data_IF_093607391139
#
_entry.id   IF_093607391139
#
_cell.length_a   1.000
_cell.length_b   1.000
_cell.length_c   1.000
_cell.angle_alpha   90.00
_cell.angle_beta   90.00
_cell.angle_gamma   90.00
#
_symmetry.space_group_name_H-M   'P 1'
#
loop_
_entity.id
_entity.type
_entity.pdbx_description
1 polymer ?
#
# COMPACT_ATOMS: atom_id res chain seq x y z
N UNK A 1 14.59 10.70 -2.59
CA UNK A 1 16.01 10.46 -1.34
C UNK A 1 15.91 9.22 -1.04
N UNK A 2 17.05 8.77 -0.42
CA UNK A 2 16.87 7.43 0.93
C UNK A 2 17.22 7.82 2.10
N UNK A 3 16.39 7.28 2.70
CA UNK A 3 16.20 7.34 4.37
C UNK A 3 15.84 6.53 4.88
N UNK A 4 17.12 6.91 5.71
CA UNK A 4 17.29 5.49 7.21
C UNK A 4 16.04 6.26 8.45
N UNK A 5 15.61 4.79 8.07
CA UNK A 5 14.40 4.97 9.55
C UNK A 5 14.27 3.46 10.39
N UNK A 6 14.35 3.94 11.59
CA UNK A 6 14.01 3.00 12.52
C UNK A 6 15.52 1.88 12.51
N UNK A 7 16.90 2.06 12.40
CA UNK A 7 17.85 1.34 11.84
C UNK A 7 18.18 0.61 10.30
N UNK A 8 16.77 1.32 9.88
CA UNK A 8 17.33 0.42 8.36
C UNK A 8 17.65 1.20 7.03
N UNK A 9 17.90 0.50 6.43
CA UNK A 9 18.29 1.42 5.08
C UNK A 9 17.67 0.48 4.13
N UNK A 10 17.24 1.05 3.13
CA UNK A 10 16.77 0.96 1.59
C UNK A 10 17.75 -0.21 0.79
N UNK A 11 17.65 -1.17 0.54
CA UNK A 11 18.02 -1.83 -0.16
C UNK A 11 17.86 -2.42 -1.47
N UNK A 12 18.69 -1.65 -2.37
CA UNK A 12 18.04 -1.41 -3.95
C UNK A 12 19.48 -1.79 -4.70
N UNK A 13 18.70 -2.51 -5.61
CA UNK A 13 19.66 -4.15 -6.51
C UNK A 13 20.73 -2.76 -7.65
N UNK A 14 21.46 -3.13 -7.86
CA UNK A 14 22.10 -2.42 -9.22
C UNK A 14 21.80 -2.10 -9.68
N UNK A 15 21.05 -2.83 -10.73
CA UNK A 15 20.29 -2.88 -11.84
C UNK A 15 19.10 -2.18 -11.84
N UNK A 16 18.34 -1.87 -10.71
CA UNK A 16 17.23 -1.03 -10.53
C UNK A 16 17.50 0.31 -10.53
N UNK A 17 16.12 0.71 -11.52
CA UNK A 17 16.23 2.34 -11.44
C UNK A 17 15.91 3.14 -9.89
N UNK A 18 16.04 4.24 -9.84
CA UNK A 18 15.26 4.88 -8.53
C UNK A 18 15.29 6.11 -8.68
N UNK A 19 14.27 7.33 -9.45
CA UNK A 19 14.21 8.53 -9.84
C UNK A 19 14.98 9.46 -8.73
N UNK A 20 15.19 10.47 -8.82
CA UNK A 20 16.60 11.33 -7.85
C UNK A 20 15.17 11.68 -6.80
N UNK A 21 14.25 12.56 -7.34
CA UNK A 21 13.10 12.47 -6.52
C UNK A 21 12.20 11.71 -5.80
N UNK A 22 12.37 10.34 -5.96
CA UNK A 22 11.84 9.27 -5.69
C UNK A 22 11.91 9.00 -4.17
N UNK A 23 11.23 8.97 -3.13
CA UNK A 23 11.59 9.22 -1.73
C UNK A 23 11.15 7.41 -1.23
N UNK A 24 12.60 6.79 -0.40
CA UNK A 24 12.54 5.80 0.10
C UNK A 24 12.45 5.51 1.42
N UNK A 25 11.94 5.05 2.62
CA UNK A 25 11.94 5.23 4.03
C UNK A 25 12.21 3.83 4.60
N UNK A 26 13.44 3.62 5.15
CA UNK A 26 13.28 2.48 6.21
C UNK A 26 13.52 0.85 5.74
N UNK A 27 12.86 0.13 5.91
CA UNK A 27 12.89 -0.98 5.39
C UNK A 27 12.19 -1.73 3.80
N UNK A 28 12.76 -0.77 2.90
CA UNK A 28 12.52 -1.11 1.65
C UNK A 28 13.60 -1.95 0.77
N UNK A 29 13.32 -2.77 -0.10
CA UNK A 29 13.82 -3.81 -0.80
C UNK A 29 13.24 -3.32 -2.56
N UNK A 30 14.76 -3.27 -3.46
CA UNK A 30 13.86 -3.11 -4.92
C UNK A 30 14.85 -4.23 -5.62
N UNK A 31 14.09 -4.53 -5.84
CA UNK A 31 14.84 -6.03 -7.08
C UNK A 31 14.85 -5.65 -8.13
N UNK A 32 15.99 -6.68 -9.14
CA UNK A 32 16.63 -6.51 -10.11
C UNK A 32 15.70 -5.75 -11.28
N UNK A 33 16.62 -5.01 -11.91
CA UNK A 33 15.58 -4.34 -13.31
C UNK A 33 14.29 -3.26 -12.61
N UNK A 34 14.07 -3.21 -11.91
CA UNK A 34 12.48 -2.72 -11.36
C UNK A 34 13.24 -1.34 -11.67
N UNK A 35 11.77 -0.47 -11.36
CA UNK A 35 11.62 0.89 -11.58
C UNK A 35 10.99 1.91 -10.39
N UNK A 36 11.64 2.58 -10.05
CA UNK A 36 11.08 3.67 -9.06
C UNK A 36 10.88 4.97 -9.55
N UNK A 37 9.81 5.65 -9.69
CA UNK A 37 9.57 6.66 -11.22
C UNK A 37 9.63 8.09 -9.94
N UNK A 38 9.31 9.12 -10.63
CA UNK A 38 9.62 10.38 -10.18
C UNK A 38 8.35 10.59 -8.91
N UNK A 39 8.66 11.08 -7.99
CA UNK A 39 7.97 11.38 -6.77
C UNK A 39 7.25 10.24 -6.24
N UNK A 40 7.52 9.08 -6.88
CA UNK A 40 7.06 7.80 -6.21
C UNK A 40 7.40 7.96 -4.24
N UNK A 41 6.35 7.44 -3.32
CA UNK A 41 6.92 7.51 -1.92
C UNK A 41 6.77 5.77 -1.60
N UNK A 42 7.94 4.90 -1.04
CA UNK A 42 8.04 3.86 -0.22
C UNK A 42 8.16 3.85 1.00
N UNK A 43 6.99 3.98 1.87
CA UNK A 43 7.81 4.31 3.69
C UNK A 43 7.33 2.51 4.26
N UNK A 44 8.08 2.45 4.62
CA UNK A 44 8.01 1.28 5.68
C UNK A 44 7.20 1.27 7.08
N UNK A 45 7.59 1.96 7.65
CA UNK A 45 7.10 2.73 8.98
C UNK A 45 7.24 1.45 9.83
N UNK A 46 8.13 1.42 9.77
CA UNK A 46 8.28 -0.18 10.63
C UNK A 46 8.26 -1.35 10.60
N UNK A 47 7.19 -1.69 9.56
CA UNK A 47 7.10 -3.16 8.81
C UNK A 47 8.38 -3.06 7.28
N UNK A 48 8.26 -3.45 6.70
CA UNK A 48 8.77 -3.46 5.21
C UNK A 48 7.72 -3.57 4.01
N UNK A 49 8.64 -2.80 2.74
CA UNK A 49 8.11 -3.07 1.26
C UNK A 49 9.35 -4.11 0.48
N UNK A 50 9.11 -4.77 0.29
CA UNK A 50 9.51 -5.53 -0.94
C UNK A 50 9.10 -5.54 -2.42
N UNK A 51 9.48 -4.99 -3.13
CA UNK A 51 9.62 -4.91 -4.56
C UNK A 51 10.27 -6.03 -5.20
N UNK A 52 9.53 -6.70 -6.12
CA UNK A 52 10.29 -8.13 -7.16
C UNK A 52 10.97 -7.50 -7.79
N UNK A 53 11.45 -8.82 -8.68
CA UNK A 53 12.30 -7.84 -10.29
C UNK A 53 11.41 -7.45 -11.33
N UNK A 54 11.54 -6.53 -12.65
CA UNK A 54 11.15 -6.20 -13.41
C UNK A 54 9.53 -5.05 -13.29
N UNK A 55 9.18 -4.90 -11.40
CA UNK A 55 8.52 -4.43 -11.40
C UNK A 55 8.85 -2.81 -11.59
N UNK A 56 7.42 -2.19 -12.05
CA UNK A 56 7.04 -0.67 -12.42
C UNK A 56 6.79 0.02 -11.55
N UNK A 57 6.90 0.77 -10.78
CA UNK A 57 6.14 1.61 -9.67
C UNK A 57 6.25 3.42 -10.27
N UNK A 58 5.19 3.83 -10.94
CA UNK A 58 4.86 4.86 -11.71
C UNK A 58 4.80 6.42 -10.76
N UNK A 59 5.22 7.28 -11.37
CA UNK A 59 5.07 8.65 -10.75
C UNK A 59 4.16 8.98 -9.40
N UNK A 60 4.31 9.43 -8.73
CA UNK A 60 3.99 9.54 -7.47
C UNK A 60 2.97 8.82 -7.06
N UNK A 61 3.54 7.42 -7.56
CA UNK A 61 2.18 6.02 -6.63
C UNK A 61 3.48 5.98 -4.88
N UNK A 62 1.88 5.78 -3.86
CA UNK A 62 2.59 5.70 -2.29
C UNK A 62 2.56 3.96 -2.20
N UNK A 63 3.19 3.51 -1.71
CA UNK A 63 3.74 2.21 -0.91
C UNK A 63 3.68 2.73 0.20
N UNK A 64 3.00 2.07 1.24
CA UNK A 64 2.74 2.10 2.89
C UNK A 64 2.32 1.19 3.60
N UNK A 65 3.56 0.74 3.86
CA UNK A 65 3.17 -0.02 5.52
C UNK A 65 2.57 0.09 6.35
N UNK A 66 2.40 -0.94 7.47
CA UNK A 66 2.52 -0.12 8.98
C UNK A 66 2.47 -1.53 9.65
N UNK A 67 3.38 -0.94 10.98
CA UNK A 67 3.29 -2.02 11.95
C UNK A 67 2.28 -1.65 13.28
N UNK A 68 1.47 -0.87 13.30
CA UNK A 68 0.90 -0.40 14.38
C UNK A 68 0.21 -1.49 14.97
N UNK A 69 -0.46 -2.53 14.31
CA UNK A 69 -0.82 -3.52 15.11
C UNK A 69 -0.01 -4.55 15.33
N UNK A 70 0.03 -5.87 16.19
CA UNK A 70 0.76 -6.87 16.50
C UNK A 70 0.65 -7.67 15.20
N UNK A 71 -0.35 -7.33 14.41
CA UNK A 71 0.02 -7.91 12.78
C UNK A 71 0.99 -6.79 11.68
N UNK A 72 2.03 -7.26 11.65
CA UNK A 72 2.66 -6.36 10.51
C UNK A 72 2.17 -6.58 9.16
N UNK A 73 1.84 -5.30 8.89
CA UNK A 73 0.86 -4.96 7.38
C UNK A 73 2.31 -4.71 5.89
N UNK A 74 3.28 -5.60 5.63
CA UNK A 74 3.97 -4.78 4.99
C UNK A 74 3.30 -5.36 3.50
N UNK A 75 3.66 -3.89 2.51
CA UNK A 75 3.75 -4.00 1.29
C UNK A 75 4.61 -4.78 0.34
N UNK A 76 3.82 -6.17 -0.59
CA UNK A 76 4.68 -7.20 -1.14
C UNK A 76 4.00 -6.99 -2.60
N UNK A 77 5.27 -6.83 -3.12
CA UNK A 77 4.90 -6.71 -4.48
C UNK A 77 5.66 -7.51 -5.35
N UNK A 78 5.11 -8.68 -5.99
CA UNK A 78 6.07 -9.61 -6.52
C UNK A 78 6.75 -9.21 -7.99
N UNK A 79 7.17 -9.98 -8.99
CA UNK A 79 8.11 -9.67 -10.25
C UNK A 79 6.61 -9.45 -11.42
N UNK A 80 7.09 -8.61 -12.18
CA UNK A 80 6.83 -7.98 -12.91
C UNK A 80 4.94 -7.55 -13.12
N UNK A 81 4.92 -6.66 -11.83
CA UNK A 81 4.11 -6.01 -11.49
C UNK A 81 4.07 -4.32 -12.03
N UNK A 82 2.97 -4.25 -12.58
CA UNK A 82 2.85 -2.52 -12.97
C UNK A 82 1.88 -2.33 -11.86
N UNK A 83 2.37 -0.86 -11.57
CA UNK A 83 1.70 0.59 -10.19
C UNK A 83 1.91 1.24 -10.97
N UNK A 84 0.66 1.96 -11.56
CA UNK A 84 0.89 3.32 -12.32
C UNK A 84 0.37 4.52 -11.93
N UNK A 85 0.59 5.88 -12.44
CA UNK A 85 0.58 6.76 -11.65
C UNK A 85 -0.07 7.17 -10.65
N UNK A 86 0.23 7.92 -9.19
CA UNK A 86 -0.98 8.14 -8.47
C UNK A 86 -1.56 7.01 -7.92
N UNK A 87 -1.18 5.40 -8.29
CA UNK A 87 -1.71 4.94 -7.19
C UNK A 87 -1.13 4.42 -5.64
N UNK A 88 -2.31 3.78 -4.74
CA UNK A 88 -1.72 3.93 -3.26
C UNK A 88 -2.26 2.64 -2.96
N UNK A 89 -1.14 1.74 -2.22
CA UNK A 89 -0.92 0.45 -2.14
C UNK A 89 -0.59 1.03 -0.86
N UNK A 90 -1.76 0.33 0.63
CA UNK A 90 -1.37 0.05 2.06
C UNK A 90 -1.12 -1.24 2.56
N UNK A 91 -0.21 -1.40 3.28
CA UNK A 91 0.03 -2.81 3.98
C UNK A 91 -0.46 -4.24 3.03
N UNK A 92 -0.02 -4.32 2.16
CA UNK A 92 -1.25 -5.39 0.83
C UNK A 92 -0.29 -6.46 -0.28
N UNK A 93 -0.76 -7.05 -0.58
CA UNK A 93 0.44 -8.12 -1.25
C UNK A 93 -0.08 -7.75 -2.99
N UNK A 94 0.91 -8.11 -3.96
CA UNK A 94 0.47 -7.80 -5.48
C UNK A 94 1.24 -9.19 -6.07
N UNK A 95 0.43 -9.82 -6.40
CA UNK A 95 1.09 -11.17 -6.80
C UNK A 95 1.76 -10.79 -8.33
N UNK A 96 2.47 -11.70 -8.78
CA UNK A 96 3.00 -11.58 -10.41
C UNK A 96 2.33 -10.90 -11.54
N UNK A 97 2.87 -10.29 -12.25
CA UNK A 97 2.29 -10.03 -13.62
C UNK A 97 0.64 -9.08 -13.69
N UNK A 98 0.66 -8.36 -12.37
CA UNK A 98 -0.78 -7.59 -12.21
C UNK A 98 -0.55 -6.41 -12.26
N UNK A 99 -1.79 -5.49 -12.70
CA UNK A 99 -1.59 -4.38 -12.92
C UNK A 99 -2.93 -3.17 -12.20
N UNK A 100 -1.97 -2.86 -11.87
CA UNK A 100 -2.90 -1.29 -10.71
C UNK A 100 -2.90 -0.18 -11.68
N UNK A 101 -3.52 0.16 -12.39
CA UNK A 101 -4.00 1.09 -13.02
C UNK A 101 -4.17 2.28 -11.99
N UNK A 102 -4.31 3.92 -12.86
CA UNK A 102 -3.68 5.01 -12.67
C UNK A 102 -5.57 5.24 -11.29
N UNK A 103 -4.00 6.30 -10.12
CA UNK A 103 -5.29 6.31 -8.86
C UNK A 103 -6.18 5.04 -8.21
N UNK A 104 -6.01 3.99 -8.85
CA UNK A 104 -6.19 2.94 -8.18
C UNK A 104 -5.71 2.68 -6.18
N UNK A 105 -6.08 2.17 -5.71
CA UNK A 105 -6.38 2.41 -4.05
C UNK A 105 -6.66 0.98 -3.76
N UNK A 106 -5.17 -0.13 -3.07
CA UNK A 106 -5.63 -1.37 -2.33
C UNK A 106 -5.11 -1.18 -0.84
N UNK A 107 -6.03 -1.30 -0.08
CA UNK A 107 -5.79 -1.70 1.16
C UNK A 107 -5.51 -2.14 2.01
N UNK A 108 -5.32 -2.05 3.26
CA UNK A 108 -4.66 -3.46 4.34
C UNK A 108 -5.09 -4.63 4.34
N UNK A 109 -4.12 -5.42 4.03
CA UNK A 109 -4.06 -6.98 4.39
C UNK A 109 -4.87 -7.35 2.70
N UNK A 110 -5.34 -6.84 1.64
CA UNK A 110 -5.95 -7.14 0.39
C UNK A 110 -4.72 -7.76 -0.29
N UNK A 111 -5.04 -8.73 -1.31
CA UNK A 111 -4.32 -9.92 -1.80
C UNK A 111 -5.10 -9.04 -3.31
N UNK A 112 -4.14 -8.95 -4.31
CA UNK A 112 -4.26 -9.12 -5.52
C UNK A 112 -3.58 -10.18 -5.98
N UNK A 113 -4.05 -11.22 -6.71
CA UNK A 113 -3.62 -12.32 -7.57
C UNK A 113 -3.31 -12.59 -8.78
N UNK A 114 -2.16 -13.20 -8.84
CA UNK A 114 -1.32 -13.15 -10.29
C UNK A 114 -2.46 -13.04 -11.63
N UNK A 115 -2.20 -11.95 -12.50
CA UNK A 115 -2.80 -11.68 -13.46
C UNK A 115 -3.45 -10.60 -13.42
N UNK A 116 -3.76 -10.26 -12.23
CA UNK A 116 -5.23 -9.97 -11.59
C UNK A 116 -5.17 -8.22 -12.09
N UNK A 117 -6.03 -7.56 -12.25
CA UNK A 117 -6.05 -6.26 -12.93
C UNK A 117 -7.14 -5.44 -12.09
N UNK A 118 -6.68 -3.98 -11.41
CA UNK A 118 -7.43 -3.32 -10.88
C UNK A 118 -6.89 -2.00 -11.86
N UNK A 119 -8.34 -1.85 -12.29
CA UNK A 119 -9.02 -0.74 -13.22
C UNK A 119 -8.85 1.00 -12.70
N UNK A 120 -8.90 2.05 -13.20
CA UNK A 120 -8.42 3.50 -13.08
C UNK A 120 -9.65 3.06 -11.95
N UNK A 121 -8.83 4.30 -11.06
CA UNK A 121 -9.82 4.29 -9.81
C UNK A 121 -10.53 3.46 -8.81
N UNK A 122 -10.03 2.40 -9.13
CA UNK A 122 -10.52 1.27 -8.53
C UNK A 122 -9.97 1.02 -7.14
N UNK A 123 -10.64 0.32 -6.15
CA UNK A 123 -10.34 0.45 -4.86
C UNK A 123 -10.74 -1.34 -4.18
N UNK A 124 -9.44 -2.19 -4.07
CA UNK A 124 -9.49 -3.10 -3.45
C UNK A 124 -9.76 -2.55 -1.94
N UNK A 125 -10.50 -2.78 -1.16
CA UNK A 125 -10.84 -2.99 0.24
C UNK A 125 -10.13 -4.25 1.38
N UNK A 126 -10.02 -3.44 1.89
CA UNK A 126 -9.75 -4.37 3.15
C UNK A 126 -9.29 -5.71 3.20
N UNK A 127 -8.64 -6.73 3.48
CA UNK A 127 -8.85 -7.68 3.46
C UNK A 127 -9.28 -8.56 2.14
N UNK A 128 -9.47 -8.27 1.24
CA UNK A 128 -10.34 -8.39 -0.34
C UNK A 128 -9.29 -9.30 -0.75
N UNK A 129 -9.90 -10.70 -1.85
CA UNK A 129 -8.54 -11.35 -2.34
C UNK A 129 -9.68 -10.54 -3.69
N UNK A 130 -8.46 -10.44 -4.43
CA UNK A 130 -8.85 -10.40 -6.23
C UNK A 130 -8.45 -11.87 -6.47
N UNK A 131 -9.31 -12.63 -7.13
CA UNK A 131 -8.89 -13.72 -7.70
C UNK A 131 -7.73 -13.53 -8.94
N UNK A 132 -6.82 -14.86 -9.08
CA UNK A 132 -6.18 -14.60 -10.08
C UNK A 132 -6.76 -14.17 -12.01
N UNK A 133 -6.34 -13.15 -12.56
CA UNK A 133 -7.11 -12.97 -14.34
C UNK A 133 -8.14 -12.27 -13.39
N UNK A 134 -8.27 -12.00 -12.64
CA UNK A 134 -10.10 -11.64 -12.51
C UNK A 134 -9.64 -9.42 -12.62
N UNK A 135 -10.29 -8.68 -13.33
CA UNK A 135 -11.07 -7.13 -13.39
C UNK A 135 -11.84 -7.30 -12.61
N UNK A 136 -11.00 -6.15 -12.04
CA UNK A 136 -11.94 -4.57 -11.01
C UNK A 136 -12.28 -3.79 -12.17
N UNK A 137 -13.48 -3.57 -12.31
CA UNK A 137 -13.86 -2.38 -13.47
C UNK A 137 -13.33 -0.84 -12.57
N UNK A 138 -13.30 0.03 -13.62
CA UNK A 138 -13.28 1.47 -13.33
C UNK A 138 -13.78 1.95 -12.14
N UNK A 139 -13.28 2.53 -11.37
CA UNK A 139 -13.94 2.75 -10.33
C UNK A 139 -15.26 2.20 -9.22
N UNK A 140 -14.75 1.32 -9.45
CA UNK A 140 -15.80 -0.08 -9.05
C UNK A 140 -14.89 -0.59 -7.05
N UNK A 141 -15.88 -0.53 -6.67
CA UNK A 141 -15.25 -0.97 -5.18
C UNK A 141 -15.56 -2.66 -4.70
N UNK A 142 -14.25 -3.00 -4.20
CA UNK A 142 -14.32 -4.42 -4.70
C UNK A 142 -13.61 -4.91 -2.72
N UNK A 143 -14.88 -5.83 -1.87
CA UNK A 143 -14.81 -6.38 -0.69
C UNK A 143 -14.84 -7.68 -0.94
N UNK A 144 -14.01 -8.24 0.23
CA UNK A 144 -14.51 -9.52 0.74
C UNK A 144 -13.90 -10.67 0.05
N UNK A 145 -13.52 -12.01 0.21
CA UNK A 145 -13.12 -12.91 -0.41
C UNK A 145 -14.26 -13.78 0.25
N UNK A 146 -15.30 -14.83 -0.94
CA UNK A 146 -15.01 -14.42 -2.01
C UNK A 146 -15.23 -12.74 -2.57
N UNK A 147 -14.61 -12.22 -3.68
CA UNK A 147 -15.26 -10.70 -3.81
C UNK A 147 -16.20 -9.96 -4.54
N UNK A 148 -16.80 -9.51 -3.77
CA UNK A 148 -17.81 -8.80 -4.64
C UNK A 148 -17.77 -7.33 -4.85
N UNK A 149 -17.67 -6.70 -6.10
CA UNK A 149 -18.44 -5.23 -6.81
C UNK A 149 -19.44 -4.97 -6.44
N UNK A 150 -18.89 -3.60 -6.14
CA UNK A 150 -19.99 -2.21 -5.76
C UNK A 150 -19.77 -1.27 -6.51
N UNK A 151 -20.65 -0.85 -6.79
CA UNK A 151 -20.65 0.96 -7.23
C UNK A 151 -20.52 1.55 -6.60
N UNK A 152 -19.96 3.25 -6.64
CA UNK A 152 -19.99 3.65 -5.46
C UNK A 152 -21.56 4.52 -4.99
N UNK A 153 -22.70 3.70 -5.35
CA UNK A 153 -24.00 4.28 -5.56
C UNK A 153 -24.76 3.13 -5.00
N UNK A 154 -24.00 2.18 -5.16
CA UNK A 154 -25.02 0.50 -4.39
C UNK A 154 -25.40 0.81 -2.75
N UNK A 155 -26.36 0.29 -2.79
CA UNK A 155 -27.13 0.74 -1.53
C UNK A 155 -26.62 -0.13 -0.52
N UNK A 156 -25.91 -1.07 -0.56
CA UNK A 156 -25.43 -2.15 0.55
C UNK A 156 -23.69 -1.84 0.49
N UNK A 157 -23.34 -0.70 -0.09
CA UNK A 157 -22.04 -0.33 0.30
C UNK A 157 -21.59 0.07 1.50
N UNK A 158 -22.64 0.99 1.90
CA UNK A 158 -22.36 1.19 3.56
C UNK A 158 -22.36 0.19 4.50
N UNK A 159 -23.48 -1.11 4.41
CA UNK A 159 -23.42 -2.12 5.31
C UNK A 159 -21.97 -3.03 4.74
N UNK A 160 -21.36 -3.06 3.84
CA UNK A 160 -20.22 -3.86 3.43
C UNK A 160 -18.74 -2.72 3.95
N UNK A 161 -18.75 -1.86 3.92
CA UNK A 161 -17.65 -0.96 4.89
C UNK A 161 -17.67 -1.14 5.79
N UNK A 162 -18.92 -1.43 7.02
CA UNK A 162 -18.94 -1.34 8.27
C UNK A 162 -18.50 -2.95 8.55
N UNK A 163 -18.98 -3.91 8.13
CA UNK A 163 -18.63 -4.81 8.48
C UNK A 163 -17.42 -5.37 8.35
N UNK A 164 -16.43 -4.68 7.74
CA UNK A 164 -15.01 -4.75 7.18
C UNK A 164 -13.93 -4.39 8.38
N UNK A 165 -14.94 -3.79 9.34
CA UNK A 165 -13.55 -3.55 10.57
C UNK A 165 -12.25 -2.45 9.96
N UNK A 166 -12.25 -1.76 9.18
CA UNK A 166 -11.20 -1.71 8.40
C UNK A 166 -10.48 -0.06 9.41
N UNK A 167 -10.93 0.24 10.19
CA UNK A 167 -10.12 1.20 11.52
C UNK A 167 -9.40 0.09 12.58
N UNK A 168 -9.80 -1.07 12.67
CA UNK A 168 -8.84 -1.93 13.88
C UNK A 168 -7.62 -2.24 13.08
N UNK A 169 -7.70 -2.58 11.72
CA UNK A 169 -7.07 -3.31 10.93
C UNK A 169 -5.41 -1.91 10.64
N UNK A 170 -6.54 -0.81 10.41
CA UNK A 170 -5.17 0.32 9.72
C UNK A 170 -4.60 0.66 10.55
N UNK A 171 -5.61 0.50 11.85
CA UNK A 171 -4.76 1.77 13.32
C UNK A 171 -5.06 0.98 14.36
N UNK A 172 -5.57 -0.26 14.80
CA UNK A 172 -5.37 -0.72 15.99
C UNK A 172 -6.55 -0.31 16.74
N UNK A 173 -7.78 0.41 15.82
CA UNK A 173 -8.68 1.32 16.63
C UNK A 173 -9.92 0.55 16.20
N UNK A 174 -10.22 -0.05 17.01
CA UNK A 174 -11.37 -0.90 17.35
C UNK A 174 -13.07 -0.48 17.99
N UNK A 175 -12.90 0.90 17.94
CA UNK A 175 -14.60 2.13 18.11
C UNK A 175 -15.41 1.83 17.35
N UNK A 176 -16.72 1.41 17.42
CA UNK A 176 -17.77 1.19 16.73
C UNK A 176 -18.03 2.39 15.57
N UNK A 177 -19.02 2.37 15.22
CA UNK A 177 -20.01 3.52 14.21
C UNK A 177 -20.63 4.28 14.58
N UNK A 178 -20.67 4.39 16.40
CA UNK A 178 -21.87 5.16 16.43
C UNK A 178 -21.25 6.39 17.51
N UNK A 179 -19.71 6.26 17.45
CA UNK A 179 -18.82 7.56 18.15
C UNK A 179 -17.88 7.85 17.09
N UNK A 180 -17.96 8.34 15.79
CA UNK A 180 -17.07 8.66 15.20
C UNK A 180 -15.73 10.10 15.47
N UNK A 181 -16.09 10.71 16.69
CA UNK A 181 -14.95 11.91 17.08
C UNK A 181 -14.08 10.78 17.80
N UNK A 182 -14.83 10.27 18.88
CA UNK A 182 -13.72 9.14 19.84
C UNK A 182 -13.03 8.34 18.69
N UNK A 183 -13.50 7.85 18.05
CA UNK A 183 -13.08 7.10 16.39
C UNK A 183 -11.25 7.67 16.14
N UNK A 184 -11.94 8.74 15.44
CA UNK A 184 -10.68 9.88 14.49
C UNK A 184 -10.26 10.00 15.73
N UNK A 185 -10.79 10.95 17.02
CA UNK A 185 -9.16 11.49 17.64
C UNK A 185 -8.28 10.23 17.96
N UNK A 186 -8.73 8.74 18.51
CA UNK A 186 -8.50 7.86 18.78
C UNK A 186 -6.48 7.40 17.79
N UNK A 187 -7.49 7.33 16.55
CA UNK A 187 -6.92 7.25 15.52
C UNK A 187 -5.59 8.38 15.07
N UNK A 188 -6.00 9.63 15.17
CA UNK A 188 -5.12 10.54 15.00
C UNK A 188 -3.68 10.54 16.07
N UNK A 189 -4.43 10.26 17.33
CA UNK A 189 -3.28 10.12 18.50
C UNK A 189 -2.36 9.02 18.25
N UNK A 190 -2.89 7.52 18.08
CA UNK A 190 -1.95 6.60 17.75
C UNK A 190 -1.15 6.74 16.41
N UNK A 191 -1.24 7.74 15.36
CA UNK A 191 -0.81 7.72 14.12
C UNK A 191 0.26 9.06 14.71
N UNK A 192 0.04 9.79 15.41
CA UNK A 192 0.73 11.11 15.83
C UNK A 192 1.94 10.21 16.87
N UNK A 193 1.59 9.75 17.00
CA UNK A 193 3.08 8.78 18.05
C UNK A 193 3.77 7.52 17.47
N UNK A 194 3.18 6.88 16.05
CA UNK A 194 4.10 5.95 15.22
C UNK A 194 4.78 7.45 14.39
N UNK A 195 4.39 8.10 13.72
CA UNK A 195 5.31 9.33 13.09
C UNK A 195 6.23 9.90 13.58
N UNK A 196 6.36 9.88 15.46
CA UNK A 196 7.94 10.51 16.07
C UNK A 196 8.95 9.56 15.42
N UNK A 197 8.86 8.26 14.91
CA UNK A 197 10.12 7.78 14.42
C UNK A 197 10.82 8.53 13.61
N UNK A 198 10.10 9.47 12.75
CA UNK A 198 10.48 10.20 11.59
C UNK A 198 11.79 11.12 12.35
N UNK A 199 11.30 11.56 13.61
CA UNK A 199 11.90 12.42 13.98
C UNK A 199 13.52 12.14 13.99
N UNK A 200 14.07 10.68 14.24
CA UNK A 200 15.40 10.15 13.68
C UNK A 200 15.72 9.84 12.01
N UNK A 201 14.94 10.62 11.21
CA UNK A 201 15.15 10.32 10.37
C UNK A 201 16.56 10.47 9.83
N UNK A 202 17.54 10.00 8.89
CA UNK A 202 18.49 10.03 8.30
C UNK A 202 18.88 10.17 7.21
N UNK A 203 19.02 11.20 6.06
CA UNK A 203 19.23 10.77 4.13
C UNK A 203 20.51 10.16 4.40
N UNK A 204 20.64 9.26 3.38
CA UNK A 204 21.56 8.35 2.89
C UNK A 204 22.15 8.54 1.88
N UNK A 205 23.27 9.04 1.09
CA UNK A 205 23.95 9.37 0.20
C UNK A 205 23.77 7.81 -0.41
N UNK A 206 23.13 8.12 -2.06
CA UNK A 206 23.54 6.53 -2.87
C UNK A 206 25.08 6.78 -3.60
N UNK A 207 25.55 5.70 -2.77
CA UNK A 207 27.31 5.24 -3.35
C UNK A 207 26.74 5.15 -4.53
N UNK A 208 27.78 5.41 -5.94
CA UNK A 208 28.01 5.40 -7.34
C UNK A 208 28.18 4.01 -7.39
#
# INVERSE_FOLDING_TARGET
MIIKNRGAVPDIDKTAFVAPNATLVGQVKIGRNSRVMYGATLDSEGSRIEVGEYSIICENAVLRATAITKDESPVLVSDHVFISPHATLLGCKIERASYIATGATILHGAVVQEGAVVAVGGLVHANAVIPSGFLVPPYMIAIGSPVRLYSPNDKELPHAIKANEFSQRAFGVGTGWDDLIEKYTRVTETRSDEFKSHFDDETVERGQ
#
